data_IF_212844712282
#
_entry.id   IF_212844712282
#
_cell.length_a   1.000
_cell.length_b   1.000
_cell.length_c   1.000
_cell.angle_alpha   90.00
_cell.angle_beta   90.00
_cell.angle_gamma   90.00
#
_symmetry.space_group_name_H-M   'P 1'
#
loop_
_entity.id
_entity.type
_entity.pdbx_description
1 polymer ?
#
# COMPACT_ATOMS: atom_id res chain seq x y z
N UNK A 1 15.67 3.82 -49.20
CA UNK A 1 14.17 3.39 -48.72
C UNK A 1 14.46 3.05 -47.25
N UNK A 2 15.42 2.29 -47.04
CA UNK A 2 15.97 1.95 -45.50
C UNK A 2 15.82 2.87 -44.70
N UNK A 3 16.52 3.70 -44.88
CA UNK A 3 16.96 5.04 -43.55
C UNK A 3 15.88 5.33 -42.66
N UNK A 4 14.69 5.36 -43.66
CA UNK A 4 13.07 6.05 -43.20
C UNK A 4 12.55 5.49 -42.20
N UNK A 5 12.55 3.86 -42.47
CA UNK A 5 12.09 2.68 -41.24
C UNK A 5 13.22 2.91 -40.31
N UNK A 6 14.26 2.46 -39.76
CA UNK A 6 15.12 2.13 -39.29
C UNK A 6 14.83 3.86 -38.09
N UNK A 7 14.82 5.15 -38.46
CA UNK A 7 14.79 6.22 -37.60
C UNK A 7 13.75 6.32 -37.01
N UNK A 8 12.17 5.52 -37.94
CA UNK A 8 10.86 5.25 -37.33
C UNK A 8 10.70 4.42 -36.13
N UNK A 9 11.44 3.34 -36.45
CA UNK A 9 11.46 2.07 -35.57
C UNK A 9 12.31 2.66 -33.80
N UNK A 10 13.79 3.46 -34.50
CA UNK A 10 14.24 4.15 -33.11
C UNK A 10 13.86 4.95 -32.84
N UNK A 11 13.00 5.63 -32.72
CA UNK A 11 12.34 6.72 -31.93
C UNK A 11 10.70 5.93 -31.50
N UNK A 12 10.51 4.85 -31.97
CA UNK A 12 9.34 4.08 -31.42
C UNK A 12 9.75 3.77 -30.01
N UNK A 13 11.16 3.45 -29.94
CA UNK A 13 11.67 2.31 -29.10
C UNK A 13 12.27 3.44 -27.63
N UNK A 14 12.67 4.78 -28.04
CA UNK A 14 12.85 5.72 -27.32
C UNK A 14 11.99 6.32 -26.70
N UNK A 15 10.77 6.60 -27.33
CA UNK A 15 9.86 6.47 -27.21
C UNK A 15 9.13 5.73 -25.18
N UNK A 16 9.18 4.30 -25.83
CA UNK A 16 8.64 3.47 -25.12
C UNK A 16 9.81 3.18 -23.49
N UNK A 17 10.95 3.45 -24.32
CA UNK A 17 11.94 3.64 -22.84
C UNK A 17 11.34 4.88 -21.91
N UNK A 18 11.22 5.86 -22.64
CA UNK A 18 11.21 7.25 -22.17
C UNK A 18 10.01 7.17 -21.39
N UNK A 19 8.74 6.92 -21.87
CA UNK A 19 7.45 6.69 -21.40
C UNK A 19 7.52 5.39 -20.14
N UNK A 20 8.55 4.46 -19.66
CA UNK A 20 9.10 3.45 -18.86
C UNK A 20 9.51 4.28 -17.69
N UNK A 21 10.24 5.43 -18.01
CA UNK A 21 11.06 5.75 -17.25
C UNK A 21 10.17 6.84 -15.94
N UNK A 22 9.39 7.05 -17.25
CA UNK A 22 8.36 8.72 -16.31
C UNK A 22 7.28 7.66 -15.63
N UNK A 23 6.66 6.09 -16.08
CA UNK A 23 6.00 5.45 -15.29
C UNK A 23 6.66 5.01 -14.01
N UNK A 24 7.92 4.97 -13.77
CA UNK A 24 9.27 4.54 -12.90
C UNK A 24 9.10 5.29 -11.76
N UNK A 25 9.36 6.47 -12.32
CA UNK A 25 9.17 7.88 -11.26
C UNK A 25 7.83 8.17 -10.75
N UNK A 26 7.15 7.90 -11.49
CA UNK A 26 5.48 8.12 -10.96
C UNK A 26 5.00 7.68 -9.82
N UNK A 27 5.21 6.10 -10.01
CA UNK A 27 5.21 5.31 -9.17
C UNK A 27 6.09 5.29 -7.63
N UNK A 28 7.04 5.62 -7.54
CA UNK A 28 8.08 5.96 -6.62
C UNK A 28 7.74 7.15 -5.74
N UNK A 29 6.97 8.54 -6.37
CA UNK A 29 6.36 9.09 -5.72
C UNK A 29 5.63 9.36 -5.07
N UNK A 30 4.39 8.61 -5.92
CA UNK A 30 3.03 8.20 -4.77
C UNK A 30 3.65 7.03 -3.79
N UNK A 31 4.49 6.74 -3.81
CA UNK A 31 5.05 5.47 -2.75
C UNK A 31 5.43 5.76 -1.91
N UNK A 32 6.51 6.96 -1.78
CA UNK A 32 7.32 7.62 -0.86
C UNK A 32 6.32 8.89 -0.18
N UNK A 33 5.29 9.38 -1.43
CA UNK A 33 3.99 10.07 -0.56
C UNK A 33 2.98 9.39 0.22
N UNK A 34 2.82 7.92 -0.11
CA UNK A 34 2.05 7.20 0.88
C UNK A 34 2.90 6.50 2.27
N UNK A 35 3.79 6.76 2.01
CA UNK A 35 4.90 6.29 3.10
C UNK A 35 4.71 7.36 4.26
N UNK A 36 5.10 8.65 3.49
CA UNK A 36 5.38 9.98 4.48
C UNK A 36 3.80 10.08 5.41
N UNK A 37 2.16 9.79 4.85
CA UNK A 37 1.07 9.97 5.27
C UNK A 37 0.80 8.93 6.13
N UNK A 38 1.42 7.57 5.49
CA UNK A 38 1.43 6.56 6.68
C UNK A 38 2.19 6.71 8.21
N UNK A 39 3.53 7.37 8.49
CA UNK A 39 4.34 7.89 9.59
C UNK A 39 3.09 9.22 9.76
N UNK A 40 2.90 9.64 9.25
CA UNK A 40 1.81 10.61 10.24
C UNK A 40 0.81 10.47 10.69
N UNK A 41 -0.29 9.12 10.24
CA UNK A 41 -0.86 8.56 10.38
C UNK A 41 -1.38 7.95 11.48
N UNK A 42 0.42 7.26 11.81
CA UNK A 42 0.77 6.15 12.82
C UNK A 42 1.10 7.21 14.14
N UNK A 43 1.58 8.46 14.08
CA UNK A 43 1.79 9.65 14.92
C UNK A 43 0.55 10.10 15.73
N UNK A 44 -0.65 10.45 14.72
CA UNK A 44 -1.75 10.84 15.03
C UNK A 44 -2.54 9.98 15.46
N UNK A 45 -2.60 8.96 15.11
CA UNK A 45 -3.00 7.88 15.98
C UNK A 45 -3.08 7.20 17.36
N UNK A 46 -1.42 7.63 17.64
CA UNK A 46 -0.91 6.99 19.10
C UNK A 46 -1.27 8.40 19.65
N UNK A 47 -1.31 9.59 19.30
CA UNK A 47 -1.68 10.84 20.58
C UNK A 47 -3.72 11.01 20.16
N UNK A 48 -4.28 10.73 19.31
CA UNK A 48 -5.57 10.33 19.34
C UNK A 48 -6.11 9.36 20.27
N UNK A 49 -5.73 8.39 20.25
CA UNK A 49 -6.18 6.63 21.02
C UNK A 49 -5.92 6.79 22.72
N UNK A 50 -5.46 7.97 23.20
CA UNK A 50 -5.22 7.93 24.69
C UNK A 50 -6.25 8.54 25.37
N UNK A 51 -6.73 7.30 26.05
CA UNK A 51 -8.19 7.71 26.87
C UNK A 51 -9.07 7.01 26.01
N UNK A 52 -9.22 6.78 24.85
CA UNK A 52 -10.19 6.56 23.85
C UNK A 52 -10.25 4.86 23.97
N UNK A 53 -10.95 4.13 23.57
CA UNK A 53 -11.07 2.66 23.11
C UNK A 53 -11.13 2.60 21.56
N UNK A 54 -10.09 1.57 21.44
CA UNK A 54 -9.37 1.59 20.89
C UNK A 54 -10.26 1.10 19.12
N UNK A 55 -11.29 0.62 19.28
CA UNK A 55 -12.52 -0.07 18.53
C UNK A 55 -12.99 1.33 17.68
N UNK A 56 -13.54 2.13 19.06
CA UNK A 56 -14.39 3.68 18.73
C UNK A 56 -13.49 4.12 18.05
N UNK A 57 -11.89 4.76 18.13
CA UNK A 57 -11.60 5.16 17.26
C UNK A 57 -10.81 4.60 16.33
N UNK A 58 -10.58 3.56 15.79
CA UNK A 58 -10.61 2.79 14.71
C UNK A 58 -12.21 2.89 14.13
N UNK A 59 -13.09 2.93 14.43
CA UNK A 59 -14.53 3.15 13.88
C UNK A 59 -14.53 4.97 13.27
N UNK A 60 -14.35 5.92 13.91
CA UNK A 60 -14.35 7.19 14.00
C UNK A 60 -13.10 7.68 12.77
N UNK A 61 -12.33 7.24 12.66
CA UNK A 61 -11.26 7.43 11.58
C UNK A 61 -11.72 6.81 10.23
N UNK A 62 -12.48 5.34 10.15
CA UNK A 62 -12.85 4.60 8.99
C UNK A 62 -14.08 5.49 8.41
N UNK A 63 -14.95 6.13 9.32
CA UNK A 63 -15.61 7.47 8.81
C UNK A 63 -15.03 7.99 7.64
N UNK A 64 -13.96 8.67 8.92
CA UNK A 64 -13.02 9.79 7.97
C UNK A 64 -12.83 9.29 6.50
N UNK A 65 -12.18 8.49 6.19
CA UNK A 65 -11.81 7.85 5.38
C UNK A 65 -12.63 7.61 3.81
N UNK A 66 -14.38 6.96 4.69
CA UNK A 66 -14.82 6.57 3.57
C UNK A 66 -15.36 7.94 2.80
N UNK A 67 -15.52 9.10 3.92
CA UNK A 67 -15.69 10.32 3.42
C UNK A 67 -15.08 10.78 2.36
N UNK A 68 -13.43 10.80 2.73
CA UNK A 68 -12.99 11.17 1.65
C UNK A 68 -12.54 10.27 0.37
N UNK A 69 -12.84 9.37 0.48
CA UNK A 69 -12.75 8.51 0.01
C UNK A 69 -13.48 8.54 -1.49
N UNK A 70 -14.74 8.73 -1.47
CA UNK A 70 -15.99 8.97 -1.70
C UNK A 70 -16.40 10.53 -2.48
N UNK A 71 -16.05 11.74 -1.35
CA UNK A 71 -15.36 13.04 -2.30
C UNK A 71 -14.51 12.86 -3.74
N UNK A 72 -13.46 11.82 -3.44
CA UNK A 72 -12.57 11.70 -4.94
C UNK A 72 -13.04 11.26 -5.53
N UNK A 73 -14.21 10.23 -5.32
CA UNK A 73 -15.06 9.69 -6.44
C UNK A 73 -15.61 10.38 -7.38
N UNK A 74 -16.39 11.29 -6.66
CA UNK A 74 -17.55 12.17 -7.07
C UNK A 74 -16.46 13.75 -7.90
N UNK A 75 -15.47 14.20 -6.81
CA UNK A 75 -14.62 14.81 -7.66
C UNK A 75 -13.96 14.73 -8.94
N UNK A 76 -13.90 13.45 -9.15
CA UNK A 76 -12.97 12.58 -10.51
C UNK A 76 -14.19 12.53 -11.52
N UNK A 77 -15.07 12.54 -11.03
CA UNK A 77 -16.61 12.20 -11.64
C UNK A 77 -16.54 10.50 -12.16
N UNK A 78 -15.97 9.79 -11.14
CA UNK A 78 -15.88 8.33 -11.87
C UNK A 78 -17.28 7.49 -11.27
N UNK A 79 -18.34 7.95 -10.52
CA UNK A 79 -19.19 7.54 -10.18
C UNK A 79 -20.10 6.34 -11.65
N UNK A 80 -19.86 6.45 -12.63
CA UNK A 80 -20.59 5.85 -13.63
C UNK A 80 -19.80 4.61 -13.36
N UNK A 81 -18.22 4.06 -13.19
CA UNK A 81 -17.49 3.18 -13.36
C UNK A 81 -18.63 2.02 -11.87
N UNK A 82 -18.94 2.52 -11.11
CA UNK A 82 -19.43 1.93 -10.25
C UNK A 82 -20.10 0.22 -10.89
N UNK A 83 -21.16 0.69 -11.79
CA UNK A 83 -22.00 -0.27 -12.61
C UNK A 83 -20.85 -1.66 -13.70
N UNK A 84 -19.95 -0.84 -14.32
CA UNK A 84 -19.36 -1.55 -14.76
C UNK A 84 -18.18 -2.37 -13.70
N UNK A 85 -17.63 -2.58 -12.53
CA UNK A 85 -17.21 -3.33 -11.89
C UNK A 85 -17.69 -4.75 -11.71
N UNK A 86 -16.77 -5.90 -12.43
CA UNK A 86 -17.08 -7.44 -12.34
C UNK A 86 -17.53 -8.17 -11.04
N UNK A 87 -18.54 -8.82 -10.62
CA UNK A 87 -18.70 -10.05 -9.71
C UNK A 87 -17.64 -10.16 -8.89
N UNK A 88 -16.38 -11.03 -9.95
CA UNK A 88 -15.31 -11.07 -9.69
C UNK A 88 -14.54 -10.09 -8.61
N UNK A 89 -14.49 -8.77 -9.16
CA UNK A 89 -14.10 -7.74 -8.50
C UNK A 89 -14.38 -6.94 -7.15
N UNK A 90 -15.93 -7.31 -7.45
CA UNK A 90 -17.06 -7.08 -5.90
C UNK A 90 -16.33 -7.51 -5.14
N UNK A 91 -16.26 -8.86 -5.22
CA UNK A 91 -15.77 -9.99 -4.13
C UNK A 91 -14.34 -9.58 -3.37
N UNK A 92 -13.80 -9.82 -4.31
CA UNK A 92 -12.43 -9.36 -3.89
C UNK A 92 -12.31 -8.03 -2.95
N UNK A 93 -12.75 -7.06 -4.02
CA UNK A 93 -12.70 -5.74 -2.87
C UNK A 93 -13.58 -6.08 -1.37
N UNK A 94 -14.39 -6.50 -1.45
CA UNK A 94 -15.20 -6.79 -0.25
C UNK A 94 -13.97 -7.74 0.79
N UNK A 95 -13.62 -8.92 0.08
CA UNK A 95 -12.67 -9.56 0.91
C UNK A 95 -11.56 -8.79 1.48
N UNK A 96 -11.01 -7.77 0.80
CA UNK A 96 -10.08 -6.69 0.98
C UNK A 96 -10.07 -5.90 2.12
N UNK A 97 -11.72 -5.30 1.56
CA UNK A 97 -12.02 -4.48 2.83
C UNK A 97 -11.98 -4.72 4.20
N UNK A 98 -12.94 -6.49 4.38
CA UNK A 98 -12.77 -7.21 5.90
C UNK A 98 -11.52 -7.21 6.32
N UNK A 99 -10.18 -7.64 4.91
CA UNK A 99 -9.01 -7.92 5.94
C UNK A 99 -8.52 -6.81 6.17
N UNK A 100 -8.71 -5.66 5.35
CA UNK A 100 -7.89 -4.10 6.11
C UNK A 100 -8.77 -3.94 7.61
N UNK A 101 -10.20 -4.02 7.49
CA UNK A 101 -10.63 -4.14 8.48
C UNK A 101 -10.41 -4.37 9.92
N UNK A 102 -9.86 -5.76 10.00
CA UNK A 102 -9.13 -6.77 10.61
C UNK A 102 -7.68 -6.27 11.08
N UNK A 103 -7.11 -5.73 10.03
CA UNK A 103 -5.90 -5.39 10.09
C UNK A 103 -5.59 -4.36 11.02
N UNK A 104 -6.67 -3.36 11.12
CA UNK A 104 -6.65 -1.97 11.28
C UNK A 104 -7.54 -1.98 13.07
N UNK A 105 -8.33 -2.90 13.18
CA UNK A 105 -8.63 -2.86 14.56
C UNK A 105 -7.35 -3.65 15.27
N UNK A 106 -6.47 -4.79 14.95
CA UNK A 106 -5.45 -4.82 15.44
C UNK A 106 -4.27 -3.93 15.62
N UNK A 107 -4.46 -3.47 14.53
CA UNK A 107 -3.10 -1.86 14.71
C UNK A 107 -3.44 -1.46 16.07
N UNK A 108 -4.64 -0.57 15.89
CA UNK A 108 -5.06 0.31 16.95
C UNK A 108 -4.92 -0.47 18.39
N UNK A 109 -5.53 -1.42 18.61
CA UNK A 109 -5.08 -2.24 19.86
C UNK A 109 -3.70 -2.42 20.33
N UNK A 110 -2.87 -2.57 19.22
CA UNK A 110 -1.16 -2.71 19.52
C UNK A 110 -0.95 -1.42 19.74
N UNK A 111 -1.44 0.22 20.04
CA UNK A 111 -1.20 1.14 19.90
C UNK A 111 -1.74 1.61 20.85
N UNK A 112 -2.49 1.21 21.27
CA UNK A 112 -2.65 1.18 22.85
C UNK A 112 -1.71 0.82 24.21
N UNK A 113 -1.32 -0.61 23.38
CA UNK A 113 -0.74 -1.30 24.29
C UNK A 113 1.19 -1.01 24.44
N UNK A 114 1.44 -0.31 22.79
CA UNK A 114 2.83 -0.27 22.50
C UNK A 114 3.28 0.93 21.99
N UNK A 115 4.64 1.40 21.88
CA UNK A 115 5.04 2.83 21.15
C UNK A 115 4.71 2.69 19.96
N UNK A 116 4.47 4.09 19.40
CA UNK A 116 3.90 4.05 17.59
C UNK A 116 5.07 3.69 17.00
N UNK A 117 6.53 3.80 17.66
CA UNK A 117 7.48 3.31 16.74
C UNK A 117 7.80 1.68 16.52
N UNK A 118 7.70 1.28 18.03
CA UNK A 118 7.79 -0.13 17.42
C UNK A 118 6.56 -1.19 17.09
N UNK A 119 5.23 -0.33 16.72
CA UNK A 119 4.14 -0.96 16.22
C UNK A 119 4.20 -0.56 15.01
N UNK A 120 4.23 0.06 14.29
CA UNK A 120 5.09 0.91 12.90
C UNK A 120 5.78 0.37 11.69
N UNK A 121 7.45 -0.69 12.88
CA UNK A 121 7.86 -1.18 12.18
C UNK A 121 7.55 -2.89 12.39
N UNK A 122 7.00 -3.62 13.66
CA UNK A 122 6.54 -4.48 13.29
C UNK A 122 5.60 -4.72 12.32
N UNK A 123 4.32 -3.71 11.94
CA UNK A 123 3.40 -3.79 10.64
C UNK A 123 4.29 -3.69 9.57
N UNK A 124 5.24 -3.68 9.72
CA UNK A 124 6.21 -3.64 8.50
C UNK A 124 6.78 -4.90 7.55
N UNK A 125 6.58 -6.58 8.72
CA UNK A 125 6.63 -7.47 8.59
C UNK A 125 5.90 -8.14 7.24
N UNK A 126 4.03 -7.25 7.17
CA UNK A 126 3.31 -7.67 6.19
C UNK A 126 4.08 -7.71 4.92
N UNK A 127 5.38 -6.96 4.79
CA UNK A 127 6.23 -7.38 3.05
C UNK A 127 6.09 -8.66 3.16
N UNK A 128 6.81 -9.12 4.32
CA UNK A 128 7.23 -10.43 3.89
C UNK A 128 6.06 -11.49 3.96
N UNK A 129 5.13 -11.63 4.60
CA UNK A 129 3.65 -11.70 4.33
C UNK A 129 3.34 -11.71 2.66
N UNK A 130 3.46 -10.48 2.54
CA UNK A 130 2.92 -10.48 1.00
C UNK A 130 3.67 -11.22 0.01
N UNK A 131 4.92 -10.96 0.06
CA UNK A 131 5.92 -11.50 -1.13
C UNK A 131 5.15 -13.15 -0.73
N UNK A 132 5.25 -13.87 0.60
CA UNK A 132 5.10 -15.01 0.33
C UNK A 132 3.61 -15.63 -0.06
N UNK A 133 3.06 -14.41 0.03
CA UNK A 133 0.87 -14.94 -0.40
C UNK A 133 0.97 -14.67 -2.03
N UNK A 134 2.19 -13.57 -2.65
CA UNK A 134 2.38 -13.10 -3.77
C UNK A 134 2.78 -14.72 -4.36
N UNK A 135 3.34 -15.58 -3.92
CA UNK A 135 4.26 -16.60 -4.54
C UNK A 135 3.24 -17.24 -4.90
N UNK A 136 2.27 -17.82 -3.58
CA UNK A 136 1.49 -18.73 -3.60
C UNK A 136 -0.04 -18.74 -4.57
N UNK A 137 -0.62 -17.48 -4.46
CA UNK A 137 -1.65 -17.05 -4.93
C UNK A 137 -1.05 -16.06 -6.66
N UNK A 138 -0.15 -15.23 -6.91
CA UNK A 138 0.09 -15.04 -7.70
C UNK A 138 1.49 -15.63 -8.90
N UNK A 139 1.45 -16.55 -8.47
CA UNK A 139 2.77 -17.11 -8.88
C UNK A 139 3.80 -16.37 -9.40
N UNK A 140 4.07 -15.00 -8.54
CA UNK A 140 5.38 -14.14 -9.03
C UNK A 140 6.48 -15.21 -8.82
N UNK A 141 7.62 -14.33 -9.71
CA UNK A 141 8.83 -14.95 -9.09
C UNK A 141 9.95 -14.40 -8.20
N UNK A 142 10.29 -15.09 -7.43
CA UNK A 142 11.36 -14.31 -6.45
C UNK A 142 12.54 -13.92 -7.27
N UNK A 143 12.64 -12.52 -6.74
CA UNK A 143 14.25 -12.57 -7.29
C UNK A 143 15.05 -12.54 -6.01
N UNK A 144 16.24 -12.64 -6.49
CA UNK A 144 17.37 -12.93 -5.19
C UNK A 144 17.11 -11.69 -4.46
N UNK A 145 17.32 -10.30 -4.99
CA UNK A 145 17.24 -9.07 -4.70
C UNK A 145 15.69 -8.79 -3.36
N UNK A 146 14.71 -9.06 -4.04
CA UNK A 146 13.63 -9.28 -2.75
C UNK A 146 13.84 -10.23 -1.62
N UNK A 147 14.38 -11.19 -1.93
CA UNK A 147 14.18 -12.07 -0.69
C UNK A 147 15.71 -11.21 0.18
N UNK A 148 16.62 -10.99 -0.41
CA UNK A 148 17.62 -10.37 0.42
C UNK A 148 16.93 -9.08 1.09
N UNK A 149 16.09 -8.03 0.66
CA UNK A 149 15.25 -6.87 1.21
C UNK A 149 14.45 -7.42 1.77
N UNK A 150 13.54 -8.29 1.68
CA UNK A 150 12.68 -9.05 3.12
C UNK A 150 13.44 -9.37 4.50
N UNK A 151 14.68 -10.24 4.02
CA UNK A 151 15.29 -10.90 5.23
C UNK A 151 15.85 -9.39 6.17
N UNK A 152 16.65 -8.57 5.13
CA UNK A 152 16.75 -7.23 6.04
C UNK A 152 15.70 -6.68 7.19
N UNK A 153 14.70 -6.50 6.23
CA UNK A 153 13.53 -5.80 6.42
C UNK A 153 12.86 -6.49 8.37
N UNK A 154 13.10 -7.95 7.80
CA UNK A 154 12.78 -8.80 9.30
C UNK A 154 13.82 -8.73 10.09
N UNK A 155 14.80 -8.97 9.88
CA UNK A 155 15.66 -8.87 10.63
C UNK A 155 16.11 -7.22 11.29
N UNK A 156 16.40 -6.46 10.79
CA UNK A 156 16.07 -4.87 11.15
C UNK A 156 14.69 -4.74 12.63
N UNK A 157 13.48 -5.55 11.89
CA UNK A 157 12.23 -5.46 12.47
C UNK A 157 12.31 -5.89 14.11
N UNK A 158 13.40 -7.38 14.49
CA UNK A 158 13.27 -8.29 15.45
C UNK A 158 14.56 -7.18 16.09
N UNK A 159 15.41 -6.79 15.35
CA UNK A 159 16.08 -5.60 16.45
C UNK A 159 16.05 -4.46 16.70
N UNK A 160 15.36 -3.99 16.69
CA UNK A 160 13.80 -2.44 16.97
C UNK A 160 13.08 -3.16 18.07
N UNK A 161 12.66 -3.97 18.07
CA UNK A 161 11.92 -4.90 18.71
C UNK A 161 12.33 -5.76 20.35
N UNK A 162 13.66 -6.30 19.40
CA UNK A 162 14.31 -6.83 21.38
C UNK A 162 14.81 -6.02 22.10
N UNK A 163 13.49 -6.13 23.17
CA UNK A 163 14.17 -5.69 24.76
C UNK A 163 15.50 -6.42 25.58
#
# INVERSE_FOLDING_TARGET
MNCCLERGESRGILEEELMKEESWVMWIVFALLSAVFAALTSILAKIGIDGVNSNLATAVRTVVVVVMSWLMVFVTNNQNGLSEISRKSWIFLILSGIATGASWLCYYKALQMGSATEVAVVDKLSIVFTLVLAFFFLHDTFTVKSLIGCALIATGTIIMVWK
#
